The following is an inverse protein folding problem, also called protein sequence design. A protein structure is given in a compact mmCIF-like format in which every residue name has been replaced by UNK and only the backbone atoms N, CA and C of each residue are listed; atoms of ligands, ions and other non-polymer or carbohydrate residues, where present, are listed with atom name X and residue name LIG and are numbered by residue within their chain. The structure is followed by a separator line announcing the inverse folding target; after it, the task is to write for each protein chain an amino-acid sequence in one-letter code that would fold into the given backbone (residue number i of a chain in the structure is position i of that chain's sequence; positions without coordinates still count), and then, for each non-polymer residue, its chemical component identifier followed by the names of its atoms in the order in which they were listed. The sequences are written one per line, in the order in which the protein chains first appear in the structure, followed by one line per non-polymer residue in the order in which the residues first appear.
data_IF_491705542392
#
_entry.id   IF_491705542392
#
_cell.length_a   1.000
_cell.length_b   1.000
_cell.length_c   1.000
_cell.angle_alpha   90.00
_cell.angle_beta   90.00
_cell.angle_gamma   90.00
#
_symmetry.space_group_name_H-M   'P 1'
#
loop_
_entity.id
_entity.type
_entity.pdbx_description
1 polymer ?
#
# COMPACT_ATOMS: atom_id res chain seq x y z
N UNK A 1 -5.47 8.65 18.93
CA UNK A 1 -4.44 8.54 19.28
C UNK A 1 -4.14 7.01 19.91
N UNK A 2 -4.85 6.36 20.59
CA UNK A 2 -4.40 4.98 21.45
C UNK A 2 -3.98 3.89 19.04
N UNK A 3 -4.45 4.18 18.78
CA UNK A 3 -4.63 3.35 17.50
C UNK A 3 -3.41 3.85 16.97
N UNK A 4 -2.96 4.70 16.90
CA UNK A 4 -1.95 5.25 16.10
C UNK A 4 -0.39 4.71 16.91
N UNK A 5 -0.14 4.79 17.93
CA UNK A 5 0.52 4.12 18.98
C UNK A 5 0.83 3.12 18.94
N UNK A 6 -0.07 2.39 19.28
CA UNK A 6 -0.78 0.58 18.44
C UNK A 6 0.07 0.32 17.21
N UNK A 7 -0.10 1.42 16.01
CA UNK A 7 0.76 0.82 15.35
C UNK A 7 1.90 1.30 14.86
N UNK A 8 2.75 2.03 15.90
CA UNK A 8 4.36 1.90 16.09
C UNK A 8 4.75 1.75 16.65
N UNK A 9 4.79 0.74 17.59
CA UNK A 9 4.90 0.17 18.67
C UNK A 9 4.77 -1.58 18.08
N UNK A 10 3.41 -1.83 17.14
CA UNK A 10 3.49 -2.69 16.97
C UNK A 10 4.08 -3.26 15.81
N UNK A 11 4.75 -2.41 14.62
CA UNK A 11 5.38 -2.57 13.89
C UNK A 11 6.57 -2.10 14.29
N UNK A 12 7.08 -1.21 15.20
CA UNK A 12 8.64 -0.94 15.54
C UNK A 12 8.99 -2.67 16.24
N UNK A 13 8.23 -3.37 17.21
CA UNK A 13 8.10 -4.49 17.35
C UNK A 13 8.55 -5.65 16.47
N UNK A 14 7.90 -5.45 15.41
CA UNK A 14 7.89 -6.72 14.48
C UNK A 14 9.37 -6.89 13.86
N UNK A 15 9.70 -5.20 13.56
CA UNK A 15 11.14 -5.24 13.06
C UNK A 15 11.81 -5.35 13.70
N UNK A 16 12.36 -4.86 15.24
CA UNK A 16 13.14 -5.65 16.20
C UNK A 16 13.09 -6.83 16.33
N UNK A 17 11.67 -7.97 16.30
CA UNK A 17 12.10 -9.10 16.49
C UNK A 17 12.40 -9.71 15.50
N UNK A 18 11.99 -9.42 14.44
CA UNK A 18 12.36 -9.84 13.13
C UNK A 18 14.35 -9.80 12.76
N UNK A 19 14.83 -8.73 13.02
CA UNK A 19 16.05 -8.82 13.66
C UNK A 19 17.34 -9.08 14.17
N UNK A 20 16.50 -9.64 15.97
CA UNK A 20 17.15 -10.17 16.83
C UNK A 20 16.54 -11.60 16.93
N UNK A 21 16.17 -12.24 16.44
CA UNK A 21 15.90 -13.33 16.50
C UNK A 21 16.15 -14.43 15.47
N UNK A 22 17.01 -15.01 15.26
CA UNK A 22 18.00 -15.70 14.46
C UNK A 22 16.52 -17.04 14.08
N UNK A 23 15.62 -17.05 14.86
CA UNK A 23 14.39 -18.48 14.17
C UNK A 23 13.78 -17.49 12.67
N UNK A 24 13.87 -16.36 12.87
CA UNK A 24 13.23 -15.31 11.84
C UNK A 24 13.81 -15.03 11.05
N UNK A 25 14.75 -15.24 10.45
CA UNK A 25 15.76 -15.14 9.71
C UNK A 25 15.14 -15.90 8.24
N UNK A 26 13.53 -15.79 7.45
CA UNK A 26 13.12 -16.24 6.90
C UNK A 26 12.49 -15.64 6.34
N UNK A 27 12.43 -15.41 4.54
CA UNK A 27 11.91 -15.01 3.87
C UNK A 27 10.81 -14.08 3.88
N UNK A 28 10.17 -14.66 3.99
CA UNK A 28 8.60 -14.29 5.03
C UNK A 28 8.62 -13.04 5.88
N UNK A 29 9.51 -13.49 6.94
CA UNK A 29 9.50 -12.74 8.01
C UNK A 29 10.60 -11.39 7.40
N UNK A 30 11.49 -11.05 6.60
CA UNK A 30 12.33 -10.72 5.71
C UNK A 30 10.97 -9.19 5.08
N UNK A 31 10.08 -10.23 4.40
CA UNK A 31 8.95 -9.02 3.67
C UNK A 31 8.25 -8.58 4.43
N UNK A 32 7.96 -9.01 5.72
CA UNK A 32 6.76 -8.11 7.03
C UNK A 32 7.96 -7.30 7.45
N UNK A 33 8.83 -7.28 7.76
CA UNK A 33 9.66 -6.48 8.16
C UNK A 33 9.89 -4.92 7.08
N UNK A 34 10.35 -4.76 5.81
CA UNK A 34 10.00 -4.03 4.70
C UNK A 34 8.48 -3.54 4.53
N UNK A 35 7.45 -4.45 4.85
CA UNK A 35 5.97 -4.07 4.92
C UNK A 35 5.79 -3.13 6.26
N UNK A 36 6.51 -3.86 7.68
CA UNK A 36 5.92 -3.04 8.85
C UNK A 36 7.34 -1.48 8.71
N UNK A 37 7.97 -1.34 7.95
CA UNK A 37 8.93 0.16 7.64
C UNK A 37 7.58 1.04 7.02
N UNK A 38 7.27 0.50 6.04
CA UNK A 38 6.28 1.29 5.43
C UNK A 38 5.30 1.55 5.87
N UNK A 39 4.36 0.94 6.80
CA UNK A 39 3.68 1.41 7.81
C UNK A 39 3.90 2.34 8.64
N UNK A 40 5.19 2.42 9.32
CA UNK A 40 5.89 3.26 10.22
C UNK A 40 5.77 4.40 9.42
N UNK A 41 6.65 4.39 8.20
CA UNK A 41 6.76 5.67 7.19
C UNK A 41 5.41 6.34 7.24
N UNK A 42 4.30 5.54 6.81
CA UNK A 42 3.05 6.32 6.07
C UNK A 42 2.51 6.56 7.05
N UNK A 43 2.34 5.76 7.88
CA UNK A 43 2.13 6.24 9.37
C UNK A 43 2.42 7.94 10.32
N UNK A 44 3.31 7.92 9.64
CA UNK A 44 4.48 8.81 10.83
C UNK A 44 4.28 10.26 9.79
N UNK A 45 3.70 9.47 8.35
CA UNK A 45 4.25 11.10 7.32
C UNK A 45 2.62 11.87 7.61
N UNK A 46 1.19 10.72 7.43
CA UNK A 46 0.00 11.21 7.11
C UNK A 46 -0.33 11.78 8.82
N UNK A 47 -0.88 10.74 9.57
CA UNK A 47 -1.67 10.91 10.40
C UNK A 47 -1.50 11.99 11.36
N UNK A 48 0.04 12.77 11.75
CA UNK A 48 0.22 13.96 12.67
C UNK A 48 -0.56 15.06 12.06
N UNK A 49 -0.44 15.13 10.37
CA UNK A 49 -0.84 16.49 10.11
C UNK A 49 -2.18 16.04 9.60
N UNK A 50 -3.12 14.85 9.54
CA UNK A 50 -4.33 14.60 9.69
C UNK A 50 -5.10 14.96 11.31
N UNK A 51 -4.39 14.74 12.58
CA UNK A 51 -4.47 15.29 13.57
C UNK A 51 -4.51 16.77 13.63
N UNK A 52 -3.62 17.23 13.07
CA UNK A 52 -3.21 18.70 13.17
C UNK A 52 -4.54 19.55 12.24
N UNK A 53 -5.28 18.84 11.33
CA UNK A 53 -6.51 19.52 10.08
C UNK A 53 -7.83 19.65 11.27
N UNK A 54 -7.66 18.15 11.72
CA UNK A 54 -9.13 18.13 12.41
C UNK A 54 -9.30 18.68 14.26
N UNK A 55 -8.00 19.11 14.76
CA UNK A 55 -7.94 19.97 16.09
C UNK A 55 -8.13 21.19 15.81
N UNK A 56 -7.34 21.79 14.74
CA UNK A 56 -7.55 23.49 14.10
C UNK A 56 -8.63 23.81 13.33
N UNK A 57 -8.91 25.43 13.45
CA UNK A 57 -9.90 25.94 13.10
C UNK A 57 -9.47 25.78 11.27
N UNK A 58 -8.35 25.45 10.91
CA UNK A 58 -8.51 25.48 9.20
C UNK A 58 -8.01 24.29 8.73
N UNK A 59 -9.24 23.69 8.06
CA UNK A 59 -9.10 22.41 7.34
C UNK A 59 -8.48 22.33 6.03
N UNK A 60 -7.49 23.57 5.52
CA UNK A 60 -6.69 23.50 4.48
C UNK A 60 -5.24 22.89 4.69
N UNK A 61 -4.79 22.32 4.13
CA UNK A 61 -3.47 21.80 3.63
C UNK A 61 -2.19 22.88 2.60
N UNK A 62 -0.98 23.50 3.58
CA UNK A 62 -0.39 24.02 2.71
C UNK A 62 0.36 22.89 1.60
N UNK A 63 0.61 24.15 0.80
CA UNK A 63 1.26 23.80 -0.87
C UNK A 63 2.33 22.73 -0.41
N UNK A 64 3.14 23.20 0.35
CA UNK A 64 4.29 22.02 0.65
C UNK A 64 4.28 20.77 1.20
N UNK A 65 2.84 21.32 2.34
CA UNK A 65 2.28 19.59 3.07
C UNK A 65 1.93 18.84 1.99
N UNK A 66 0.89 19.37 0.59
CA UNK A 66 0.18 18.51 -0.14
C UNK A 66 1.49 17.80 -1.02
N UNK A 67 2.75 18.69 -1.13
CA UNK A 67 3.51 17.95 -2.62
C UNK A 67 4.50 17.04 -0.90
N UNK A 68 4.22 17.24 -0.43
CA UNK A 68 5.53 15.92 0.67
C UNK A 68 4.22 14.74 1.08
N UNK A 69 3.07 15.31 0.93
CA UNK A 69 2.18 13.79 1.28
C UNK A 69 1.97 13.32 -0.08
N UNK A 70 1.83 13.78 -1.10
CA UNK A 70 1.60 13.15 -2.46
C UNK A 70 2.44 12.06 -2.75
N UNK A 71 3.88 12.38 -2.60
CA UNK A 71 5.09 11.86 -3.05
C UNK A 71 5.51 11.26 -2.16
N UNK A 72 5.16 10.84 -0.63
CA UNK A 72 5.21 9.93 0.27
C UNK A 72 3.87 8.81 0.16
N UNK A 73 2.95 9.14 0.02
CA UNK A 73 1.72 8.46 -0.01
C UNK A 73 2.17 7.21 -0.99
N UNK A 74 2.28 7.97 -2.38
CA UNK A 74 2.09 7.52 -3.56
C UNK A 74 3.55 6.47 -3.20
N UNK A 75 4.62 6.74 -3.38
CA UNK A 75 6.02 6.13 -3.33
C UNK A 75 5.75 4.68 -1.89
N UNK A 76 4.77 4.99 -0.86
CA UNK A 76 4.52 4.09 -0.32
C UNK A 76 3.74 2.82 -0.54
N UNK A 77 2.59 3.73 -0.75
CA UNK A 77 0.99 2.72 -1.41
C UNK A 77 1.91 1.92 -3.06
N UNK A 78 2.46 2.53 -3.60
CA UNK A 78 2.87 1.60 -4.60
C UNK A 78 3.89 0.86 -4.57
N UNK A 79 5.12 0.54 -3.33
CA UNK A 79 5.50 -0.29 -3.33
C UNK A 79 5.04 -1.16 -2.17
N UNK A 80 3.90 -0.82 -1.51
CA UNK A 80 2.98 -2.02 -0.66
C UNK A 80 2.25 -2.63 -1.70
N UNK A 81 1.69 -2.13 -2.69
CA UNK A 81 1.02 -3.47 -3.64
C UNK A 81 2.17 -4.31 -4.69
N UNK A 82 3.18 -4.13 -4.78
CA UNK A 82 4.36 -5.06 -5.19
C UNK A 82 4.97 -5.79 -4.09
N UNK A 83 4.83 -5.24 -2.77
CA UNK A 83 5.24 -6.36 -1.53
C UNK A 83 4.45 -7.31 -1.13
N UNK A 84 3.09 -6.66 -1.28
CA UNK A 84 1.92 -7.72 -1.28
C UNK A 84 1.62 -8.93 -2.15
N UNK A 85 2.07 -8.63 -3.30
CA UNK A 85 2.29 -9.75 -4.59
C UNK A 85 3.01 -10.22 -4.78
N UNK A 86 4.82 -10.03 -3.69
CA UNK A 86 6.20 -10.79 -3.62
C UNK A 86 5.37 -12.16 -2.34
N UNK A 87 4.86 -11.20 -1.36
CA UNK A 87 4.53 -11.73 0.12
C UNK A 87 3.33 -13.30 -0.38
N UNK A 88 2.83 -12.75 -1.56
CA UNK A 88 1.99 -14.29 -1.79
C UNK A 88 2.79 -14.78 -2.77
N UNK A 89 3.56 -14.39 -3.90
CA UNK A 89 4.07 -15.76 -4.27
C UNK A 89 5.37 -16.33 -3.10
N UNK A 90 5.60 -15.69 -2.25
CA UNK A 90 6.24 -16.51 -1.00
C UNK A 90 5.72 -17.39 -0.06
N UNK A 91 3.91 -17.58 -0.36
CA UNK A 91 3.22 -18.20 0.49
C UNK A 91 3.44 -19.59 -0.47
N UNK A 92 3.12 -18.79 -1.70
CA UNK A 92 2.50 -19.79 -2.58
C UNK A 92 3.58 -21.24 -2.73
N UNK A 93 5.28 -20.64 -3.11
CA UNK A 93 6.17 -21.37 -3.13
C UNK A 93 6.25 -22.93 -1.59
N UNK A 94 5.89 -21.58 -0.46
CA UNK A 94 5.94 -22.51 0.84
C UNK A 94 4.72 -23.39 0.34
N UNK A 95 3.95 -23.02 0.20
CA UNK A 95 2.74 -24.36 0.36
C UNK A 95 2.81 -25.41 -0.98
N UNK A 96 3.31 -24.81 -2.13
CA UNK A 96 3.27 -25.72 -3.37
C UNK A 96 4.10 -26.22 -3.22
N UNK A 97 5.21 -25.70 -3.16
CA UNK A 97 6.33 -26.64 -3.75
C UNK A 97 7.51 -26.58 -2.43
N UNK A 98 7.59 -26.89 -1.39
CA UNK A 98 7.98 -26.97 -0.08
C UNK A 98 9.66 -27.33 -0.20
N UNK A 99 9.68 -28.67 -0.97
CA UNK A 99 11.12 -29.15 -1.05
C UNK A 99 11.90 -28.14 -2.32
N UNK A 100 11.26 -27.21 -3.13
CA UNK A 100 11.78 -26.46 -3.74
C UNK A 100 12.37 -25.00 -2.74
N UNK A 101 11.76 -24.37 -1.74
CA UNK A 101 11.00 -23.81 -0.95
C UNK A 101 12.99 -22.44 -1.07
N UNK A 102 13.61 -23.38 -0.20
CA UNK A 102 15.01 -22.99 0.17
C UNK A 102 15.55 -22.73 -1.22
N UNK A 103 15.57 -23.13 -2.38
CA UNK A 103 16.15 -23.30 -3.46
C UNK A 103 15.78 -21.79 -4.21
N UNK A 104 14.50 -21.94 -4.26
CA UNK A 104 13.44 -20.56 -4.85
C UNK A 104 13.78 -19.14 -4.33
N UNK A 105 13.43 -19.32 -2.99
CA UNK A 105 13.62 -17.91 -2.74
C UNK A 105 14.95 -17.92 -1.38
N UNK A 106 15.58 -18.10 -2.24
CA UNK A 106 17.05 -17.82 -1.49
C UNK A 106 17.75 -16.27 -1.22
N UNK A 107 18.35 -16.06 -0.40
CA UNK A 107 18.75 -14.42 0.41
C UNK A 107 18.96 -13.25 -1.00
N UNK A 108 19.49 -13.78 -2.32
CA UNK A 108 19.66 -12.79 -3.19
C UNK A 108 18.39 -12.63 -3.73
N UNK A 109 17.78 -13.91 -4.36
CA UNK A 109 16.16 -13.03 -4.67
C UNK A 109 14.99 -12.31 -3.90
N UNK A 110 14.97 -12.81 -2.63
CA UNK A 110 14.46 -11.85 -1.50
C UNK A 110 14.83 -10.40 -1.75
N UNK A 111 16.30 -9.76 -1.62
CA UNK A 111 16.63 -8.79 -1.62
C UNK A 111 16.45 -8.13 -3.13
N UNK A 112 16.63 -8.90 -4.16
CA UNK A 112 15.95 -8.18 -5.58
C UNK A 112 14.58 -7.77 -5.47
N UNK A 113 13.87 -8.39 -4.84
CA UNK A 113 12.23 -8.71 -5.28
C UNK A 113 12.28 -7.39 -4.25
N UNK A 114 12.87 -7.57 -2.99
CA UNK A 114 12.58 -5.94 -2.23
C UNK A 114 13.15 -4.93 -3.01
N UNK A 115 14.08 -4.84 -3.87
CA UNK A 115 14.35 -3.66 -3.99
C UNK A 115 13.78 -3.48 -5.10
N UNK A 116 13.33 -4.36 -6.23
CA UNK A 116 12.53 -3.87 -7.12
C UNK A 116 11.10 -3.64 -6.85
N UNK A 117 10.40 -3.90 -5.78
CA UNK A 117 9.30 -3.44 -4.76
C UNK A 117 9.53 -1.77 -4.75
N UNK A 118 10.51 -1.73 -3.89
CA UNK A 118 11.01 -0.46 -3.62
C UNK A 118 11.47 0.93 -4.81
N UNK A 119 12.29 0.32 -5.95
CA UNK A 119 12.35 0.86 -6.55
C UNK A 119 11.50 1.64 -7.80
N UNK A 120 10.30 0.09 -8.44
CA UNK A 120 9.36 0.47 -9.03
C UNK A 120 8.61 1.59 -8.45
N UNK A 121 8.15 1.88 -6.66
CA UNK A 121 7.37 2.84 -5.96
C UNK A 121 8.07 3.93 -6.54
N UNK A 122 9.39 4.40 -5.93
CA UNK A 122 9.75 5.62 -6.44
C UNK A 122 9.70 6.11 -7.12
N UNK A 123 10.19 5.08 -8.58
CA UNK A 123 10.17 5.71 -10.05
C UNK A 123 8.63 6.02 -10.70
N UNK A 124 7.68 5.65 -9.83
CA UNK A 124 6.36 5.66 -10.56
C UNK A 124 5.92 7.03 -9.91
N UNK A 125 6.49 7.22 -8.49
CA UNK A 125 6.08 8.49 -7.42
C UNK A 125 6.82 9.72 -8.12
N UNK A 126 8.23 9.58 -8.90
CA UNK A 126 9.01 10.94 -9.22
C UNK A 126 8.33 11.25 -11.05
N UNK A 127 7.67 10.50 -11.60
CA UNK A 127 6.90 10.55 -12.89
C UNK A 127 5.80 11.22 -12.35
N UNK A 128 4.77 10.10 -11.35
CA UNK A 128 3.46 10.84 -11.55
C UNK A 128 3.66 11.87 -10.56
N UNK A 129 3.82 12.21 -9.84
CA UNK A 129 3.61 13.45 -9.03
C UNK A 129 4.82 14.67 -9.74
N UNK A 130 5.71 14.40 -10.67
CA UNK A 130 6.08 15.69 -10.95
C UNK A 130 5.39 15.92 -12.26
N UNK A 131 4.49 15.13 -13.16
CA UNK A 131 3.47 15.46 -14.16
C UNK A 131 2.91 16.03 -13.19
N UNK A 132 2.27 16.18 -12.38
CA UNK A 132 0.86 16.32 -11.96
C UNK A 132 0.99 17.69 -11.36
N UNK A 133 2.23 17.95 -10.44
CA UNK A 133 2.57 19.31 -9.85
C UNK A 133 2.81 20.05 -11.21
N UNK A 134 3.56 19.53 -12.02
CA UNK A 134 3.58 20.79 -13.24
C UNK A 134 2.31 20.89 -14.34
N UNK A 135 1.31 20.75 -13.73
CA UNK A 135 -0.48 20.93 -14.06
C UNK A 135 -0.31 22.86 -13.47
N UNK A 136 -0.84 23.71 -14.53
CA UNK A 136 -1.05 24.65 -13.63
C UNK A 136 -2.56 25.18 -13.32
N UNK A 137 -2.53 25.35 -12.24
CA UNK A 137 -3.69 25.29 -11.11
C UNK A 137 -4.82 26.44 -11.09
N UNK A 138 -5.64 26.91 -11.33
CA UNK A 138 -6.52 28.09 -11.52
C UNK A 138 -7.27 28.06 -9.89
N UNK A 139 -6.90 28.70 -9.11
CA UNK A 139 -7.67 28.93 -8.24
C UNK A 139 -7.03 29.58 -6.99
N UNK A 140 -7.24 29.53 -5.98
CA UNK A 140 -6.86 30.04 -4.70
C UNK A 140 -5.86 28.92 -4.25
N UNK A 141 -4.33 29.30 -3.63
CA UNK A 141 -3.82 28.26 -3.36
C UNK A 141 -3.81 27.42 -1.97
N UNK A 142 -4.94 27.56 -1.55
CA UNK A 142 -5.96 25.90 -0.70
C UNK A 142 -6.35 25.34 -1.29
N UNK A 143 -6.25 24.38 -1.23
CA UNK A 143 -6.59 22.97 -1.07
C UNK A 143 -7.41 22.59 -0.19
N UNK A 144 -8.72 22.74 -0.34
CA UNK A 144 -9.62 22.52 0.36
C UNK A 144 -10.36 21.05 0.84
N UNK A 145 -9.13 20.00 0.68
CA UNK A 145 -9.44 19.55 0.76
C UNK A 145 -7.74 18.74 2.14
N UNK A 146 -8.36 17.73 3.53
CA UNK A 146 -7.74 16.91 4.33
C UNK A 146 -6.37 16.15 3.27
N UNK A 147 -6.73 15.43 2.47
CA UNK A 147 -6.00 14.64 1.72
C UNK A 147 -5.09 14.43 0.30
N UNK A 148 -4.22 15.02 0.11
CA UNK A 148 -3.66 15.64 -1.32
C UNK A 148 -3.04 14.46 -2.29
N UNK A 149 -4.53 13.99 -3.17
CA UNK A 149 -4.52 13.18 -4.02
C UNK A 149 -4.22 13.36 -5.61
N UNK A 150 -3.65 12.67 -6.90
CA UNK A 150 -3.21 13.47 -8.01
C UNK A 150 -4.85 13.49 -8.75
N UNK A 151 -5.66 12.35 -8.56
CA UNK A 151 -7.32 12.63 -8.85
C UNK A 151 -8.42 14.06 -8.76
N UNK A 152 -7.83 14.75 -7.63
CA UNK A 152 -7.59 15.83 -6.64
C UNK A 152 -7.12 16.94 -7.72
N UNK A 153 -5.75 16.58 -7.65
CA UNK A 153 -5.13 17.46 -8.62
C UNK A 153 -5.28 18.12 -10.02
N UNK A 154 -5.73 16.99 -10.67
CA UNK A 154 -5.84 16.94 -11.90
C UNK A 154 -7.15 17.20 -12.38
N UNK A 155 -8.21 17.32 -11.32
CA UNK A 155 -9.30 17.97 -11.70
C UNK A 155 -9.56 19.73 -11.38
N UNK A 156 -8.33 19.97 -10.35
CA UNK A 156 -8.33 21.65 -9.87
C UNK A 156 -7.67 21.89 -11.25
N UNK A 157 -6.56 21.53 -12.43
CA UNK A 157 -6.42 21.71 -13.47
C UNK A 157 -6.60 22.68 -14.14
N UNK A 158 -6.41 23.71 -15.19
CA UNK A 158 -6.82 24.24 -15.98
C UNK A 158 -6.78 24.50 -17.26
N UNK A 159 -6.21 23.11 -17.85
CA UNK A 159 -5.86 22.91 -18.90
C UNK A 159 -5.75 21.33 -19.43
N UNK A 160 -5.92 20.73 -20.50
CA UNK A 160 -6.29 19.38 -21.10
C UNK A 160 -5.58 18.63 -19.93
N UNK A 161 -6.20 17.42 -19.41
CA UNK A 161 -5.58 16.85 -18.47
C UNK A 161 -5.60 15.30 -19.40
N UNK A 162 -5.81 15.37 -20.36
CA UNK A 162 -6.26 13.77 -20.77
C UNK A 162 -4.63 12.74 -20.95
N UNK A 163 -3.82 13.56 -20.74
CA UNK A 163 -2.16 13.21 -20.87
C UNK A 163 -2.31 12.18 -19.43
N UNK A 164 -2.31 12.83 -18.33
CA UNK A 164 -2.12 12.36 -16.89
C UNK A 164 -3.39 11.97 -16.85
N UNK A 165 -4.65 12.07 -17.27
CA UNK A 165 -5.39 10.43 -16.58
C UNK A 165 -4.97 9.66 -17.32
N UNK A 166 -4.64 9.41 -18.26
CA UNK A 166 -4.19 8.11 -18.76
C UNK A 166 -3.00 7.46 -18.54
N UNK A 167 -1.79 8.51 -18.02
CA UNK A 167 -1.12 8.17 -17.04
C UNK A 167 -1.08 7.11 -15.74
N UNK A 168 -2.26 8.20 -15.01
CA UNK A 168 -2.77 7.70 -13.54
C UNK A 168 -3.62 6.37 -14.23
N UNK A 169 -4.02 6.16 -14.80
CA UNK A 169 -4.58 4.91 -15.45
C UNK A 169 -3.81 3.68 -15.58
N UNK A 170 -3.10 3.85 -16.56
CA UNK A 170 -1.64 3.00 -16.51
C UNK A 170 -1.12 2.95 -15.44
N UNK A 171 -0.72 3.67 -14.48
CA UNK A 171 0.06 3.00 -13.02
C UNK A 171 -0.97 2.51 -12.19
N UNK A 172 -2.43 2.81 -12.06
CA UNK A 172 -3.30 2.49 -11.56
C UNK A 172 -3.72 0.98 -11.84
N UNK A 173 -3.39 0.27 -13.08
CA UNK A 173 -3.42 -0.80 -13.69
C UNK A 173 -2.19 -1.73 -13.24
N UNK A 174 -1.05 -1.37 -13.62
CA UNK A 174 0.51 -1.58 -13.15
C UNK A 174 0.48 -1.70 -11.63
N UNK A 175 -0.10 -0.57 -10.71
CA UNK A 175 0.35 -1.08 -9.33
C UNK A 175 -1.02 -1.59 -8.40
N UNK A 176 -2.11 -1.74 -9.28
CA UNK A 176 -3.71 -2.21 -8.50
C UNK A 176 -3.99 -3.94 -9.14
N UNK A 177 -4.14 -2.96 -10.35
CA UNK A 177 -4.79 -5.07 -11.28
C UNK A 177 -3.91 -5.59 -10.96
N UNK A 178 -2.37 -5.67 -11.78
CA UNK A 178 -1.50 -6.39 -11.55
C UNK A 178 -1.00 -7.52 -10.46
N UNK A 179 -1.41 -6.50 -9.36
CA UNK A 179 -0.64 -7.17 -8.13
C UNK A 179 -1.74 -8.10 -7.75
N UNK A 180 -3.12 -7.48 -7.71
CA UNK A 180 -3.41 -7.91 -7.04
C UNK A 180 -4.30 -8.98 -7.88
N UNK A 181 -4.61 -9.41 -8.88
CA UNK A 181 -4.12 -10.32 -9.88
C UNK A 181 -3.20 -11.61 -10.00
N UNK A 182 -2.12 -11.13 -9.59
CA UNK A 182 -1.81 -12.25 -9.24
C UNK A 182 -1.17 -12.29 -7.88
N UNK A 183 -1.83 -11.79 -6.35
CA UNK A 183 -2.20 -12.16 -5.08
C UNK A 183 -3.16 -13.52 -5.42
N UNK A 184 -4.31 -13.39 -6.07
CA UNK A 184 -5.79 -14.26 -6.18
C UNK A 184 -5.19 -15.51 -7.08
N UNK A 185 -4.74 -14.87 -8.14
CA UNK A 185 -3.81 -16.45 -8.62
C UNK A 185 -3.24 -17.33 -7.40
N UNK A 186 -2.59 -16.74 -6.87
CA UNK A 186 -1.28 -17.35 -6.19
C UNK A 186 -1.59 -18.36 -4.81
N UNK A 187 -3.31 -17.46 -4.39
CA UNK A 187 -4.31 -18.06 -3.67
C UNK A 187 -5.06 -19.11 -3.74
N UNK A 188 -5.61 -18.38 -5.28
CA UNK A 188 -6.22 -20.24 -5.78
C UNK A 188 -5.27 -20.82 -5.90
N UNK A 189 -4.07 -21.41 -6.00
CA UNK A 189 -3.41 -22.32 -5.91
C UNK A 189 -2.69 -23.19 -4.77
N UNK A 190 -2.83 -21.77 -3.71
CA UNK A 190 -2.75 -22.51 -2.52
C UNK A 190 -4.08 -23.17 -1.92
N UNK A 191 -4.93 -22.74 -2.13
CA UNK A 191 -6.35 -22.77 -1.84
C UNK A 191 -6.14 -24.84 -2.25
N UNK A 192 -6.32 -24.90 -3.63
CA UNK A 192 -5.96 -26.18 -4.24
C UNK A 192 -5.21 -27.13 -3.68
N UNK A 193 -3.58 -26.62 -3.21
CA UNK A 193 -2.95 -27.17 -2.63
C UNK A 193 -3.09 -27.75 -0.97
N UNK A 194 -3.73 -27.07 -0.60
CA UNK A 194 -4.12 -27.04 0.74
C UNK A 194 -5.48 -27.99 1.17
N UNK A 195 -6.21 -28.06 0.06
CA UNK A 195 -7.25 -28.96 0.29
C UNK A 195 -6.61 -30.62 0.01
N UNK A 196 -5.82 -30.70 -0.88
CA UNK A 196 -5.26 -31.93 -1.09
C UNK A 196 -4.57 -32.61 0.21
N UNK A 197 -3.85 -31.47 1.51
CA UNK A 197 -3.18 -32.12 2.45
C UNK A 197 -4.75 -32.85 3.52
N UNK A 198 -3.75 -34.03 4.12
CA UNK A 198 -4.26 -35.15 4.82
C UNK A 198 -4.40 -35.21 5.94
N UNK A 199 -3.60 -33.93 6.41
CA UNK A 199 -3.04 -33.86 8.07
C UNK A 199 -3.86 -32.72 8.36
N UNK A 200 -4.51 -32.93 9.09
CA UNK A 200 -5.61 -31.56 9.75
C UNK A 200 -4.55 -30.60 10.57
N UNK A 201 -3.12 -31.09 10.96
CA UNK A 201 -2.20 -30.40 12.05
C UNK A 201 -1.86 -29.52 10.30
N UNK A 202 -1.26 -29.71 9.71
CA UNK A 202 -0.53 -29.47 8.36
C UNK A 202 -1.34 -28.62 7.69
N UNK A 203 -3.08 -28.84 7.35
CA UNK A 203 -4.10 -28.12 6.92
C UNK A 203 -4.23 -26.33 8.03
N UNK A 204 -3.89 -27.22 8.71
CA UNK A 204 -4.27 -26.02 10.20
C UNK A 204 -3.20 -24.49 9.99
N UNK A 205 -1.95 -25.37 10.10
CA UNK A 205 -1.16 -24.28 10.22
C UNK A 205 -0.36 -23.57 8.31
N UNK A 206 -0.94 -24.40 7.78
CA UNK A 206 -1.12 -23.30 6.09
C UNK A 206 -2.09 -22.43 6.44
N UNK A 207 -3.51 -23.04 6.78
CA UNK A 207 -4.03 -21.72 6.81
C UNK A 207 -4.07 -20.26 7.62
N UNK A 208 -3.39 -20.73 8.84
CA UNK A 208 -3.21 -20.18 9.79
C UNK A 208 -2.21 -18.60 9.24
N UNK A 209 -0.99 -19.27 8.56
CA UNK A 209 -0.14 -18.27 8.04
C UNK A 209 -0.42 -17.49 6.94
N UNK A 210 -1.45 -18.57 5.85
CA UNK A 210 -1.87 -17.80 4.23
C UNK A 210 -3.31 -16.65 5.01
N UNK A 211 -3.56 -16.32 6.29
CA UNK A 211 -4.98 -15.86 6.40
C UNK A 211 -4.55 -14.69 7.16
N UNK A 212 -3.63 -14.71 7.62
CA UNK A 212 -2.85 -13.45 8.04
C UNK A 212 -2.40 -12.37 6.98
N UNK A 213 -2.12 -12.65 5.80
CA UNK A 213 -1.60 -12.26 4.97
C UNK A 213 -2.89 -11.64 3.75
N UNK A 214 -3.66 -12.79 3.59
CA UNK A 214 -4.93 -12.37 3.55
C UNK A 214 -6.33 -11.86 3.75
N UNK A 215 -5.87 -11.31 4.96
CA UNK A 215 -6.73 -10.39 5.78
C UNK A 215 -5.99 -8.61 5.39
N UNK A 216 -4.54 -8.41 5.62
CA UNK A 216 -4.12 -7.55 5.17
C UNK A 216 -4.21 -7.50 3.62
N UNK A 217 -4.27 -8.15 2.90
CA UNK A 217 -4.78 -8.16 1.36
C UNK A 217 -5.90 -7.10 1.18
N UNK A 218 -6.96 -7.85 1.88
CA UNK A 218 -8.13 -7.71 2.18
C UNK A 218 -8.88 -6.27 2.57
N UNK A 219 -7.80 -6.12 3.57
CA UNK A 219 -8.42 -4.47 4.11
C UNK A 219 -7.77 -3.48 3.47
N UNK A 220 -6.56 -4.27 2.89
CA UNK A 220 -5.80 -2.73 2.23
C UNK A 220 -6.65 -2.40 0.71
N UNK A 221 -6.73 -3.49 -0.07
CA UNK A 221 -7.68 -3.88 -1.03
C UNK A 221 -9.10 -3.63 -1.18
N UNK A 222 -9.15 -3.76 0.32
CA UNK A 222 -11.22 -3.49 0.28
C UNK A 222 -10.72 -2.00 0.77
N UNK A 223 -10.47 -1.32 1.14
CA UNK A 223 -10.36 0.09 1.70
C UNK A 223 -10.00 0.72 -0.21
N UNK A 224 -9.39 0.62 -0.72
CA UNK A 224 -9.06 1.38 -1.93
C UNK A 224 -10.30 1.13 -2.59
N UNK A 225 -10.68 -0.16 -3.12
CA UNK A 225 -11.74 0.01 -3.97
C UNK A 225 -13.35 0.27 -3.13
N UNK A 226 -13.25 0.46 -2.22
CA UNK A 226 -13.90 1.00 -1.33
C UNK A 226 -14.16 2.91 -1.41
N UNK A 227 -12.77 3.51 -1.57
CA UNK A 227 -12.54 4.58 -1.69
C UNK A 227 -12.67 4.98 -2.87
N UNK A 228 -12.86 4.32 -3.97
CA UNK A 228 -12.66 4.43 -5.60
C UNK A 228 -14.50 4.05 -6.23
N UNK A 229 -14.84 3.19 -5.45
CA UNK A 229 -16.77 2.94 -5.79
C UNK A 229 -17.64 3.93 -5.57
N UNK A 230 -17.36 4.57 -4.48
CA UNK A 230 -17.99 5.43 -3.83
C UNK A 230 -18.35 6.71 -5.21
N UNK A 231 -19.82 6.90 -4.66
CA UNK A 231 -20.45 7.84 -6.78
C UNK A 231 -19.67 8.89 -6.13
N UNK A 232 -19.45 9.81 -6.64
CA UNK A 232 -19.07 11.11 -7.01
C UNK A 232 -20.00 12.08 -6.15
N UNK A 233 -21.18 11.80 -6.17
CA UNK A 233 -22.68 12.66 -5.99
C UNK A 233 -22.64 12.29 -4.20
N UNK A 234 -21.96 11.27 -3.34
CA UNK A 234 -21.73 11.13 -2.20
C UNK A 234 -20.17 11.76 -1.71
N UNK A 235 -19.43 11.56 -2.41
CA UNK A 235 -18.07 11.99 -2.23
C UNK A 235 -18.32 13.94 -2.03
N UNK A 236 -18.77 14.48 -2.96
CA UNK A 236 -19.32 15.78 -2.94
C UNK A 236 -20.32 16.44 -1.54
N UNK A 237 -21.03 15.23 -0.89
CA UNK A 237 -22.34 15.96 -0.12
C UNK A 237 -21.47 15.35 1.24
N UNK A 238 -20.48 14.33 1.59
CA UNK A 238 -19.69 14.48 2.56
C UNK A 238 -18.54 15.49 2.76
N UNK A 239 -18.02 16.07 1.82
CA UNK A 239 -17.41 17.14 1.49
C UNK A 239 -18.19 18.86 1.74
N UNK A 240 -19.61 18.97 1.39
CA UNK A 240 -20.65 20.35 1.74
C UNK A 240 -21.13 20.05 3.13
N UNK A 241 -20.80 19.11 4.23
CA UNK A 241 -21.76 18.69 5.29
C UNK A 241 -20.85 18.95 6.13
N UNK A 242 -19.35 19.26 6.05
CA UNK A 242 -17.63 19.67 6.88
C UNK A 242 -17.87 21.23 6.46
N UNK A 243 -18.46 21.98 5.52
CA UNK A 243 -18.36 22.98 5.71
C UNK A 243 -19.30 24.32 6.49
N UNK A 244 -20.26 23.70 7.10
CA UNK A 244 -20.89 24.72 8.37
C UNK A 244 -20.82 24.57 9.86
#
# INVERSE_FOLDING_TARGET
MSLYLMTLLGNAAIILVSLLDSKLHNPMYFFLSHLSLLDLCFTSSIIPQLLVNLGGPDKSITYGGCVVQLYVSLALGSTECVLLAVMSYDHYVAVCRPLHYAFVMHPRLCHILASMAWLSGLATTLIQSTLTLQLPFCGHRHVDHFFCEVPVLIKLACVDTTFNQAELFVASVLFLVVPLSLILISYGHITQAVLKIKSAIGRRKAFGTCSSHLTVVIVFYGTIIFMYLQPVKRRSKDQEIEIF
#
